data_IF_479136884105
#
_entry.id   IF_479136884105
#
_cell.length_a   1.000
_cell.length_b   1.000
_cell.length_c   1.000
_cell.angle_alpha   90.00
_cell.angle_beta   90.00
_cell.angle_gamma   90.00
#
_symmetry.space_group_name_H-M   'P 1'
#
loop_
_entity.id
_entity.type
_entity.pdbx_description
1 polymer ?
#
# COMPACT_ATOMS: atom_id res chain seq x y z
N UNK A 1 -5.37 -3.71 7.54
CA UNK A 1 -4.78 -4.75 6.72
C UNK A 1 -5.18 -5.86 7.25
N UNK A 2 -4.80 -5.83 8.35
CA UNK A 2 -4.96 -7.04 9.42
C UNK A 2 -6.07 -7.56 9.69
N UNK A 3 -7.59 -6.80 10.13
CA UNK A 3 -8.75 -7.03 9.26
C UNK A 3 -8.86 -7.92 8.43
N UNK A 4 -7.93 -7.22 6.65
CA UNK A 4 -8.32 -7.72 5.71
C UNK A 4 -7.92 -9.15 5.72
N UNK A 5 -6.74 -9.14 6.20
CA UNK A 5 -6.09 -10.46 5.78
C UNK A 5 -6.92 -11.27 6.91
N UNK A 6 -7.60 -11.27 8.06
CA UNK A 6 -8.09 -11.94 8.85
C UNK A 6 -9.02 -12.73 8.45
N UNK A 7 -10.31 -11.65 7.65
CA UNK A 7 -11.38 -11.91 6.93
C UNK A 7 -10.96 -12.81 5.98
N UNK A 8 -9.89 -13.05 5.09
CA UNK A 8 -9.64 -13.93 4.03
C UNK A 8 -9.29 -15.30 4.52
N UNK A 9 -8.21 -15.50 5.92
CA UNK A 9 -8.08 -16.07 6.30
C UNK A 9 -8.99 -17.04 6.85
N UNK A 10 -9.83 -16.52 7.73
CA UNK A 10 -11.43 -17.05 7.90
C UNK A 10 -12.53 -17.60 6.81
N UNK A 11 -11.72 -17.38 5.61
CA UNK A 11 -12.34 -17.96 4.12
C UNK A 11 -13.57 -16.96 3.30
N UNK A 12 -13.49 -15.75 4.42
CA UNK A 12 -14.31 -15.07 3.62
C UNK A 12 -13.75 -14.22 1.94
N UNK A 13 -14.97 -14.08 1.13
CA UNK A 13 -14.61 -13.91 -0.34
C UNK A 13 -13.87 -12.65 -0.43
N UNK A 14 -12.83 -12.01 0.34
CA UNK A 14 -12.95 -10.38 0.32
C UNK A 14 -11.30 -9.98 -0.78
N UNK A 15 -10.64 -10.91 -0.84
CA UNK A 15 -9.68 -10.87 -1.71
C UNK A 15 -9.82 -10.57 -3.29
N UNK A 16 -9.18 -10.10 -3.86
CA UNK A 16 -9.30 -9.77 -5.62
C UNK A 16 -10.25 -11.63 -6.33
N UNK A 17 -11.28 -10.83 -7.04
CA UNK A 17 -11.93 -11.41 -7.57
C UNK A 17 -12.60 -12.16 -7.11
N UNK A 18 -12.90 -11.83 -5.48
CA UNK A 18 -14.48 -12.94 -4.61
C UNK A 18 -13.35 -14.31 -4.27
N UNK A 19 -11.85 -13.85 -4.16
CA UNK A 19 -11.40 -14.88 -3.54
C UNK A 19 -10.89 -15.08 -1.92
N UNK A 20 -10.49 -16.02 -0.91
CA UNK A 20 -10.41 -15.85 -0.21
C UNK A 20 -9.34 -16.88 0.18
N UNK A 21 -8.33 -16.79 1.20
CA UNK A 21 -7.04 -17.40 1.40
C UNK A 21 -7.26 -19.12 0.91
N UNK A 22 -8.48 -19.35 1.62
CA UNK A 22 -8.51 -21.19 0.97
C UNK A 22 -8.62 -21.25 -0.49
N UNK A 23 -8.87 -20.23 -1.38
CA UNK A 23 -9.46 -20.05 -2.59
C UNK A 23 -8.25 -21.13 -3.65
N UNK A 24 -8.25 -21.41 -4.43
CA UNK A 24 -7.77 -22.19 -5.22
C UNK A 24 -7.03 -21.54 -6.05
N UNK A 25 -5.66 -20.99 -6.38
CA UNK A 25 -5.56 -20.30 -7.40
C UNK A 25 -4.97 -21.14 -8.72
N UNK A 26 -5.03 -20.29 -9.37
CA UNK A 26 -4.63 -20.83 -11.22
C UNK A 26 -3.73 -21.97 -11.53
N UNK A 27 -3.06 -22.14 -10.12
CA UNK A 27 -1.84 -23.44 -9.97
C UNK A 27 -2.49 -24.55 -9.31
N UNK A 28 -3.95 -24.29 -8.74
CA UNK A 28 -4.73 -25.61 -8.08
C UNK A 28 -3.87 -25.38 -6.59
N UNK A 29 -3.16 -24.60 -5.82
CA UNK A 29 -3.01 -24.16 -5.47
C UNK A 29 -3.56 -23.20 -4.28
N UNK A 30 -4.27 -23.07 -2.65
CA UNK A 30 -4.68 -22.28 -1.93
C UNK A 30 -3.73 -20.90 -2.17
N UNK A 31 -4.62 -19.76 -2.12
CA UNK A 31 -4.18 -18.33 -2.37
C UNK A 31 -3.24 -18.16 -1.16
N UNK A 32 -3.04 -18.54 -0.09
CA UNK A 32 -2.29 -18.49 1.17
C UNK A 32 -1.13 -19.01 1.00
N UNK A 33 -0.61 -19.85 -0.07
CA UNK A 33 0.63 -20.71 -0.34
C UNK A 33 0.66 -20.59 -1.57
N UNK A 34 -0.10 -20.11 -2.77
CA UNK A 34 -0.09 -19.70 -3.85
C UNK A 34 0.82 -18.58 -4.35
N UNK A 35 1.32 -18.27 -5.42
CA UNK A 35 1.91 -16.94 -6.56
C UNK A 35 1.41 -15.93 -6.35
N UNK A 36 0.27 -15.70 -5.43
CA UNK A 36 -0.37 -14.22 -4.86
C UNK A 36 -0.15 -13.87 -3.59
N UNK A 37 0.75 -15.05 -3.26
CA UNK A 37 0.82 -14.77 -1.60
C UNK A 37 1.96 -14.10 -0.91
N UNK A 38 2.70 -14.20 -1.70
CA UNK A 38 3.79 -12.78 -1.64
C UNK A 38 3.15 -10.90 -1.47
N UNK A 39 2.19 -11.04 -2.73
CA UNK A 39 1.51 -9.84 -2.44
C UNK A 39 0.81 -9.46 -1.13
N UNK A 40 0.05 -10.97 -1.13
CA UNK A 40 -0.95 -10.41 0.48
C UNK A 40 0.18 -10.39 1.76
N UNK A 41 1.27 -11.32 2.11
CA UNK A 41 2.41 -10.68 3.08
C UNK A 41 2.85 -9.24 3.33
N UNK A 42 2.98 -9.20 1.86
CA UNK A 42 3.77 -7.37 1.47
C UNK A 42 2.97 -6.15 1.83
N UNK A 43 1.42 -6.21 1.62
CA UNK A 43 0.36 -5.57 2.27
C UNK A 43 1.21 -4.90 4.07
N UNK A 44 1.68 -6.09 4.82
CA UNK A 44 1.38 -5.88 6.36
C UNK A 44 2.57 -4.79 6.46
N UNK A 45 4.02 -5.24 5.80
CA UNK A 45 5.00 -4.68 6.42
C UNK A 45 4.62 -3.24 5.59
N UNK A 46 4.40 -2.92 4.33
CA UNK A 46 3.84 -1.68 3.68
C UNK A 46 2.77 -0.79 4.25
N UNK A 47 2.02 -1.03 4.85
CA UNK A 47 1.43 -0.36 5.55
C UNK A 47 1.93 -0.02 6.89
N UNK A 48 2.56 -0.35 7.69
CA UNK A 48 3.85 -0.51 8.46
C UNK A 48 4.82 0.82 8.09
N UNK A 49 5.59 0.37 7.57
CA UNK A 49 6.31 2.03 6.43
C UNK A 49 5.50 2.74 6.39
N UNK A 50 4.38 2.80 5.91
CA UNK A 50 3.99 3.94 5.02
C UNK A 50 2.86 4.88 6.57
N UNK A 51 2.87 3.91 7.56
CA UNK A 51 1.95 4.48 8.48
C UNK A 51 3.20 5.51 9.23
N UNK A 52 4.07 4.66 9.63
CA UNK A 52 5.27 5.28 10.01
C UNK A 52 6.43 6.54 9.65
N UNK A 53 6.08 6.56 8.22
CA UNK A 53 6.55 7.66 7.35
C UNK A 53 5.39 8.41 7.56
N UNK A 54 4.23 8.25 7.45
CA UNK A 54 3.02 9.72 7.68
C UNK A 54 3.13 10.10 9.30
N UNK A 55 3.48 9.38 10.31
CA UNK A 55 3.74 9.93 11.77
C UNK A 55 5.03 11.15 11.40
N UNK A 56 5.62 10.74 10.70
CA UNK A 56 6.94 11.96 10.26
C UNK A 56 6.81 12.80 9.55
N UNK A 57 5.37 12.86 8.97
CA UNK A 57 5.00 14.60 8.58
C UNK A 57 5.75 13.99 6.66
N UNK A 58 5.14 12.72 6.59
CA UNK A 58 5.86 12.98 4.79
C UNK A 58 3.92 12.87 4.71
N UNK A 59 3.20 12.86 5.00
CA UNK A 59 1.73 13.38 4.70
C UNK A 59 1.39 15.17 4.11
N UNK A 60 2.54 16.06 4.95
CA UNK A 60 2.27 16.60 4.81
C UNK A 60 3.00 17.98 3.50
N UNK A 61 3.31 16.82 2.96
CA UNK A 61 3.99 17.33 1.46
C UNK A 61 3.51 16.88 0.15
N UNK A 62 3.44 16.50 -0.93
CA UNK A 62 3.12 15.84 -1.91
C UNK A 62 3.67 15.66 -2.59
N UNK A 63 5.41 15.77 -2.71
CA UNK A 63 6.37 15.01 -2.94
C UNK A 63 7.07 13.87 -1.63
N UNK A 64 6.71 14.26 -0.70
CA UNK A 64 7.10 13.59 0.59
C UNK A 64 6.07 11.71 0.56
N UNK A 65 4.81 12.92 0.43
CA UNK A 65 3.78 11.73 0.08
C UNK A 65 3.60 10.97 -0.82
N UNK A 66 3.76 11.13 -1.97
CA UNK A 66 4.60 10.70 -3.36
C UNK A 66 5.16 9.57 -2.80
N UNK A 67 6.31 9.75 -2.42
CA UNK A 67 7.44 8.92 -2.11
C UNK A 67 7.45 7.55 -1.23
N UNK A 68 5.80 8.47 0.45
CA UNK A 68 5.79 7.05 0.83
C UNK A 68 4.71 6.03 -0.02
N UNK A 69 3.91 6.76 -0.91
CA UNK A 69 3.45 5.60 -1.58
C UNK A 69 4.18 4.54 -2.64
N UNK A 70 5.43 5.55 -3.14
CA UNK A 70 6.12 4.55 -3.97
C UNK A 70 7.00 3.43 -2.99
N UNK A 71 7.49 4.07 -1.79
CA UNK A 71 7.31 2.95 -1.11
C UNK A 71 6.78 1.57 -0.57
N UNK A 72 5.46 1.85 -0.09
CA UNK A 72 4.67 1.10 0.01
C UNK A 72 4.66 0.08 -1.11
N UNK A 73 4.64 0.52 -2.42
CA UNK A 73 4.27 -0.42 -3.84
C UNK A 73 5.94 -1.33 -4.02
N UNK A 74 6.89 -0.31 -3.50
CA UNK A 74 7.68 -1.17 -3.84
C UNK A 74 8.05 -2.03 -2.60
N UNK A 75 8.00 -2.12 -1.35
CA UNK A 75 7.58 -3.37 -0.45
C UNK A 75 6.78 -4.39 -1.18
N UNK A 76 5.10 -3.79 -1.33
CA UNK A 76 4.55 -5.19 -2.12
C UNK A 76 5.38 -5.89 -2.93
N UNK A 77 5.79 -5.14 -4.16
CA UNK A 77 6.26 -5.72 -5.42
C UNK A 77 7.84 -6.60 -4.72
N UNK A 78 8.72 -6.33 -3.75
CA UNK A 78 9.93 -7.09 -3.54
C UNK A 78 9.26 -8.25 -2.97
N UNK A 79 7.99 -8.19 -1.59
CA UNK A 79 7.39 -9.53 -1.29
C UNK A 79 6.52 -10.48 -2.56
N UNK A 80 6.00 -9.78 -3.46
CA UNK A 80 5.33 -10.06 -4.88
C UNK A 80 6.20 -10.93 -5.28
N UNK A 81 7.01 -10.83 -6.03
CA UNK A 81 7.75 -11.01 -6.69
C UNK A 81 8.79 -11.77 -6.63
N UNK A 82 9.23 -12.13 -4.92
CA UNK A 82 10.00 -12.58 -4.24
C UNK A 82 9.31 -14.27 -4.49
N UNK A 83 7.90 -14.59 -4.18
CA UNK A 83 7.41 -15.57 -3.93
C UNK A 83 7.18 -15.81 -5.75
N UNK A 84 6.27 -14.63 -6.50
CA UNK A 84 6.14 -15.52 -7.70
C UNK A 84 7.00 -16.01 -8.37
N UNK A 85 8.44 -15.32 -8.42
CA UNK A 85 9.61 -15.73 -8.98
C UNK A 85 10.14 -17.22 -8.36
N UNK A 86 9.64 -17.35 -7.44
CA UNK A 86 9.85 -19.01 -7.40
C UNK A 86 8.99 -20.13 -8.17
N UNK A 87 8.10 -19.33 -8.57
CA UNK A 87 6.70 -20.17 -9.47
C UNK A 87 6.77 -20.29 -10.74
N UNK A 88 7.38 -18.90 -11.57
CA UNK A 88 7.17 -18.76 -12.86
C UNK A 88 8.80 -18.02 -13.09
N UNK A 89 9.90 -18.07 -12.01
CA UNK A 89 10.95 -17.82 -12.80
C UNK A 89 11.01 -16.17 -12.94
N UNK A 90 12.21 -15.30 -12.74
CA UNK A 90 12.14 -13.85 -12.51
C UNK A 90 11.50 -12.88 -13.16
N UNK A 91 12.16 -13.69 -14.75
CA UNK A 91 11.60 -12.53 -15.76
C UNK A 91 10.22 -13.05 -16.14
N UNK A 92 9.39 -13.89 -16.19
CA UNK A 92 8.26 -13.85 -16.73
C UNK A 92 7.58 -13.47 -15.20
N UNK A 93 8.14 -13.57 -14.15
CA UNK A 93 7.10 -12.59 -12.51
C UNK A 93 7.12 -11.34 -12.60
N UNK A 94 8.20 -10.58 -13.61
CA UNK A 94 8.44 -9.40 -13.64
C UNK A 94 7.10 -8.93 -14.89
N UNK A 95 7.30 -9.73 -15.64
CA UNK A 95 6.74 -9.19 -16.86
C UNK A 95 4.83 -9.51 -16.39
N UNK A 96 4.42 -10.63 -15.57
CA UNK A 96 3.22 -10.31 -15.04
C UNK A 96 2.97 -9.72 -13.81
N UNK A 97 3.95 -9.92 -12.44
CA UNK A 97 3.96 -9.05 -11.42
C UNK A 97 4.14 -8.06 -11.08
N UNK A 98 4.32 -7.25 -12.21
CA UNK A 98 5.45 -5.73 -11.76
C UNK A 98 4.54 -4.86 -12.41
N UNK A 99 5.06 -5.38 -14.11
CA UNK A 99 5.21 -4.48 -15.60
C UNK A 99 3.06 -4.23 -15.65
N UNK A 100 2.59 -4.87 -15.51
CA UNK A 100 0.84 -4.29 -15.70
C UNK A 100 0.51 -3.60 -14.48
N UNK A 101 1.17 -3.65 -13.32
CA UNK A 101 0.46 -2.76 -12.08
C UNK A 101 0.74 -1.11 -12.07
N UNK A 102 2.27 -1.45 -13.08
CA UNK A 102 2.98 -0.03 -12.78
C UNK A 102 2.35 1.49 -13.19
N UNK A 103 1.34 1.16 -14.31
CA UNK A 103 0.40 2.22 -15.32
C UNK A 103 -0.43 2.59 -13.76
N UNK A 104 -1.57 1.04 -13.64
CA UNK A 104 -2.37 1.47 -12.33
C UNK A 104 -1.70 2.30 -11.08
N UNK A 105 -0.58 2.28 -10.88
CA UNK A 105 -0.08 2.56 -9.48
C UNK A 105 0.58 3.81 -9.63
N UNK A 106 0.83 4.29 -10.89
CA UNK A 106 1.17 5.72 -12.20
C UNK A 106 -0.57 6.80 -11.37
N UNK A 107 -0.97 6.24 -12.03
CA UNK A 107 -2.27 6.82 -12.10
C UNK A 107 -2.83 7.19 -10.54
N UNK A 108 -2.99 5.55 -9.38
CA UNK A 108 -3.56 5.80 -8.21
C UNK A 108 -2.56 7.16 -7.31
N UNK A 109 -1.31 7.37 -7.50
CA UNK A 109 -0.40 8.44 -7.09
C UNK A 109 -0.90 9.62 -7.50
N UNK A 110 -0.94 9.67 -8.88
CA UNK A 110 -1.42 11.04 -9.43
C UNK A 110 -2.80 11.15 -9.20
N UNK A 111 -3.66 10.67 -8.77
CA UNK A 111 -4.88 11.53 -8.53
C UNK A 111 -4.74 11.12 -7.27
N UNK A 112 -4.10 10.17 -6.17
CA UNK A 112 -3.47 11.07 -4.98
C UNK A 112 -3.02 12.08 -4.72
N UNK A 113 -2.02 12.35 -5.22
CA UNK A 113 -1.46 13.56 -5.00
C UNK A 113 -1.93 14.99 -5.54
N UNK A 114 -2.78 14.68 -6.38
CA UNK A 114 -3.87 15.47 -6.55
C UNK A 114 -5.29 16.19 -5.26
N UNK A 115 -5.36 15.18 -4.75
CA UNK A 115 -6.71 14.63 -4.11
C UNK A 115 -5.96 15.73 -2.54
N UNK A 116 -4.64 15.76 -2.25
CA UNK A 116 -4.11 16.14 -0.55
C UNK A 116 -4.49 17.54 -0.77
N UNK A 117 -4.09 18.75 -1.65
CA UNK A 117 -4.63 19.72 -1.30
C UNK A 117 -5.81 20.22 -1.16
N UNK A 118 -6.93 18.90 -2.19
CA UNK A 118 -8.48 19.37 -1.26
C UNK A 118 -8.85 19.16 -0.22
N UNK A 119 -8.02 18.09 0.18
CA UNK A 119 -8.53 17.52 1.31
C UNK A 119 -7.99 18.44 2.65
N UNK A 120 -6.35 19.63 2.49
CA UNK A 120 -6.12 20.37 3.18
C UNK A 120 -6.99 21.24 3.37
N UNK A 121 -7.69 21.92 2.52
CA UNK A 121 -8.50 22.82 2.46
C UNK A 121 -10.09 22.91 2.84
N UNK A 122 -9.96 21.21 3.11
CA UNK A 122 -11.74 20.82 3.71
C UNK A 122 -11.35 21.00 5.62
N UNK A 123 -10.02 20.46 6.01
CA UNK A 123 -9.97 19.99 7.16
C UNK A 123 -9.59 21.29 7.85
N UNK A 124 -8.62 22.24 7.20
CA UNK A 124 -9.27 23.73 7.82
C UNK A 124 -7.23 23.50 8.64
N UNK A 125 -6.55 24.25 8.14
CA UNK A 125 -5.37 24.30 9.13
C UNK A 125 -5.51 25.01 10.50
N UNK A 126 -5.20 23.94 11.28
CA UNK A 126 -5.31 24.16 12.73
C UNK A 126 -4.68 25.13 13.16
N UNK A 127 -5.01 26.36 13.98
CA UNK A 127 -4.47 27.34 14.55
C UNK A 127 -3.12 27.37 15.12
N UNK A 128 -2.03 28.03 14.51
CA UNK A 128 -0.78 27.99 15.58
C UNK A 128 -1.09 29.26 16.45
N UNK A 129 -1.06 28.27 17.78
CA UNK A 129 -1.01 28.66 19.36
C UNK A 129 0.38 30.32 19.09
N UNK A 130 -0.31 31.43 18.98
CA UNK A 130 0.97 32.38 19.29
C UNK A 130 1.18 32.70 20.63
N UNK A 131 0.90 32.07 21.64
CA UNK A 131 0.84 33.09 22.71
C UNK A 131 2.23 32.95 23.25
N UNK A 132 3.35 33.14 22.59
CA UNK A 132 4.70 33.72 22.39
C UNK A 132 5.17 34.97 22.85
N UNK A 133 4.19 36.23 22.01
CA UNK A 133 3.91 37.09 21.95
C UNK A 133 3.60 37.87 23.02
N UNK A 134 3.35 37.76 24.57
CA UNK A 134 3.34 38.53 25.62
C UNK A 134 4.46 38.65 26.47
N UNK A 135 4.96 40.11 25.99
CA UNK A 135 6.03 40.62 26.81
C UNK A 135 5.12 41.04 28.19
N UNK A 136 4.86 40.21 29.87
CA UNK A 136 4.44 40.66 31.05
C UNK A 136 4.80 42.44 31.15
N UNK A 137 3.61 42.78 31.29
CA UNK A 137 4.16 44.57 31.66
C UNK A 137 4.91 44.46 32.78
#
# INVERSE_FOLDING_TARGET
>A
IAAYLGEGLAGLPVFAGGNSAWSLSATGVPYIVGPTAGYLAGFLPAAFVTGWMAERGWDRSVPRWVGAMVAGNLIIYAFGLSVLGVYLGLGPAFERGVQPFIPGDIIKIALAALALPGAWRIVGDRPRDDSSDNPLP
#
